data_IF_308056235226
#
_entry.id   IF_308056235226
#
_cell.length_a   1.000
_cell.length_b   1.000
_cell.length_c   1.000
_cell.angle_alpha   90.00
_cell.angle_beta   90.00
_cell.angle_gamma   90.00
#
_symmetry.space_group_name_H-M   'P 1'
#
loop_
_entity.id
_entity.type
_entity.pdbx_description
1 polymer ?
#
# COMPACT_ATOMS: atom_id res chain seq x y z
N UNK A 1 -16.67 11.41 3.02
CA UNK A 1 -16.18 11.98 4.32
C UNK A 1 -15.55 13.48 4.06
N UNK A 2 -15.63 14.55 4.92
CA UNK A 2 -15.56 15.41 4.58
C UNK A 2 -13.93 16.22 4.77
N UNK A 3 -12.85 15.39 4.62
CA UNK A 3 -11.57 15.95 4.66
C UNK A 3 -10.93 17.03 3.62
N UNK A 4 -9.95 17.43 3.82
CA UNK A 4 -9.35 18.94 2.78
C UNK A 4 -8.33 18.07 2.55
N UNK A 5 -7.54 17.45 3.13
CA UNK A 5 -5.99 16.97 2.97
C UNK A 5 -5.96 15.35 2.97
N UNK A 6 -5.96 14.52 2.14
CA UNK A 6 -5.79 13.20 1.80
C UNK A 6 -4.15 12.77 2.20
N UNK A 7 -3.69 12.10 2.85
CA UNK A 7 -2.00 11.77 2.80
C UNK A 7 -2.39 10.05 2.61
N UNK A 8 -2.04 9.30 1.44
CA UNK A 8 -1.91 8.41 0.60
C UNK A 8 -0.53 7.44 1.27
N UNK A 9 -0.80 6.09 1.33
CA UNK A 9 0.34 5.07 1.27
C UNK A 9 0.44 4.69 -0.01
N UNK A 10 1.33 3.90 -1.05
CA UNK A 10 1.29 3.50 -2.42
C UNK A 10 0.89 2.30 -2.62
N UNK A 11 2.17 1.38 -1.70
CA UNK A 11 1.78 -0.09 -1.75
C UNK A 11 0.99 -0.47 -1.32
N UNK A 12 -0.07 -1.35 -1.74
CA UNK A 12 -1.25 -2.11 -1.05
C UNK A 12 -2.05 -1.49 -0.97
N UNK A 13 -2.38 -0.08 -1.21
CA UNK A 13 -3.60 0.88 -0.82
C UNK A 13 -3.97 1.92 -2.41
N UNK A 14 -2.87 2.32 -3.37
CA UNK A 14 -3.31 2.91 -4.31
C UNK A 14 -2.19 1.70 -5.52
N UNK A 15 -1.49 0.89 -5.16
CA UNK A 15 -0.89 0.11 -6.00
C UNK A 15 -1.22 -0.90 -5.44
N UNK A 16 -1.78 -1.85 -6.60
CA UNK A 16 -1.76 -3.36 -6.54
C UNK A 16 -0.79 -4.09 -6.71
N UNK A 17 0.90 -3.70 -6.08
CA UNK A 17 1.85 -4.33 -6.06
C UNK A 17 1.56 -5.75 -5.80
N UNK A 18 0.86 -6.24 -5.16
CA UNK A 18 1.01 -7.78 -4.66
C UNK A 18 0.58 -8.21 -5.69
N UNK A 19 -0.31 -7.87 -6.65
CA UNK A 19 -0.51 -8.57 -7.78
C UNK A 19 0.15 -8.49 -9.03
N UNK A 20 1.20 -7.74 -9.04
CA UNK A 20 2.61 -7.63 -9.72
C UNK A 20 3.56 -8.77 -9.26
N UNK A 21 3.75 -8.45 -7.74
CA UNK A 21 4.15 -9.30 -6.84
C UNK A 21 4.62 -10.72 -7.05
N UNK A 22 3.22 -11.04 -7.04
CA UNK A 22 2.61 -12.60 -7.21
C UNK A 22 2.59 -13.04 -8.58
N UNK A 23 2.58 -12.65 -9.62
CA UNK A 23 3.55 -12.80 -10.99
C UNK A 23 4.53 -13.26 -10.75
N UNK A 24 5.68 -11.93 -10.52
CA UNK A 24 6.72 -12.44 -10.59
C UNK A 24 7.17 -13.61 -9.66
N UNK A 25 6.87 -13.76 -8.55
CA UNK A 25 7.06 -14.65 -7.86
C UNK A 25 6.77 -16.00 -8.29
N UNK A 26 5.55 -16.15 -8.45
CA UNK A 26 4.86 -17.31 -9.44
C UNK A 26 6.27 -17.76 -10.99
N UNK A 27 6.41 -16.69 -11.47
CA UNK A 27 7.24 -16.91 -12.37
C UNK A 27 8.36 -17.16 -12.03
N UNK A 28 8.93 -16.71 -11.38
CA UNK A 28 10.46 -17.15 -10.65
C UNK A 28 9.90 -18.28 -9.70
N UNK A 29 9.41 -19.00 -9.54
CA UNK A 29 9.22 -20.37 -8.94
C UNK A 29 9.51 -21.27 -10.38
N UNK A 30 8.53 -21.04 -11.04
CA UNK A 30 8.70 -22.10 -12.47
C UNK A 30 9.53 -22.01 -13.34
N UNK A 31 10.65 -20.57 -13.33
CA UNK A 31 12.30 -20.81 -13.74
C UNK A 31 13.16 -21.58 -13.35
N UNK A 32 12.90 -21.44 -12.01
CA UNK A 32 13.72 -21.73 -11.03
C UNK A 32 13.97 -23.36 -10.48
N UNK A 33 12.57 -23.78 -10.45
CA UNK A 33 12.07 -25.22 -9.83
C UNK A 33 11.19 -25.62 -10.93
N UNK A 34 10.46 -25.02 -12.25
CA UNK A 34 9.33 -25.74 -12.97
C UNK A 34 8.00 -26.08 -11.61
N UNK A 35 8.25 -25.31 -10.52
CA UNK A 35 6.98 -25.44 -8.94
C UNK A 35 6.05 -24.46 -9.60
N UNK A 36 4.61 -24.98 -9.58
CA UNK A 36 3.20 -24.45 -9.84
C UNK A 36 3.27 -24.43 -8.37
N UNK A 37 2.48 -22.72 -7.95
CA UNK A 37 1.12 -22.34 -6.65
C UNK A 37 0.31 -21.99 -7.17
N UNK A 38 -1.05 -21.90 -6.40
CA UNK A 38 -1.91 -21.14 -6.81
C UNK A 38 -1.46 -19.44 -6.50
N UNK A 39 -1.33 -18.60 -7.40
CA UNK A 39 -0.77 -17.41 -7.16
C UNK A 39 -1.46 -16.72 -6.45
N UNK A 40 -2.88 -17.00 -5.60
CA UNK A 40 -3.57 -16.62 -5.15
C UNK A 40 -2.70 -16.98 -3.37
N UNK A 41 -2.74 -17.88 -3.17
CA UNK A 41 -2.03 -18.05 -2.41
C UNK A 41 -0.56 -17.89 -2.23
N UNK A 42 0.13 -17.63 -3.46
CA UNK A 42 1.80 -16.46 -3.16
C UNK A 42 1.18 -14.49 -2.78
N UNK A 43 -0.13 -14.35 -3.71
CA UNK A 43 -0.60 -12.89 -2.98
C UNK A 43 -0.70 -12.99 -1.84
N UNK A 44 -1.67 -13.66 -1.12
CA UNK A 44 -1.89 -13.71 0.38
C UNK A 44 -0.57 -14.05 1.34
N UNK A 45 0.06 -14.80 1.27
CA UNK A 45 1.88 -14.65 1.70
C UNK A 45 2.98 -13.39 1.67
N UNK A 46 2.54 -13.12 0.08
CA UNK A 46 3.08 -11.51 0.32
C UNK A 46 2.08 -10.56 1.17
N UNK A 47 1.58 -10.74 0.83
CA UNK A 47 0.55 -9.62 2.08
C UNK A 47 1.37 -9.32 3.48
N UNK A 48 1.30 -11.15 3.54
CA UNK A 48 2.28 -10.98 5.21
C UNK A 48 3.93 -10.35 5.25
N UNK A 49 4.66 -10.70 4.20
CA UNK A 49 6.11 -10.22 3.77
C UNK A 49 6.56 -11.28 3.04
N UNK A 50 7.53 -10.25 2.22
CA UNK A 50 8.18 -11.41 1.13
C UNK A 50 9.16 -12.49 1.77
N UNK A 51 9.58 -12.01 3.25
CA UNK A 51 10.25 -13.19 3.84
C UNK A 51 10.03 -14.52 3.81
N UNK A 52 8.38 -14.17 4.67
CA UNK A 52 7.38 -15.49 4.73
C UNK A 52 6.93 -16.31 3.51
N UNK A 53 6.83 -15.44 2.66
CA UNK A 53 6.74 -15.78 1.16
C UNK A 53 7.99 -17.03 0.55
N UNK A 54 8.94 -16.52 0.82
CA UNK A 54 10.37 -17.38 0.38
C UNK A 54 10.31 -18.49 1.16
N UNK A 55 9.97 -17.91 2.62
CA UNK A 55 10.26 -19.42 3.69
C UNK A 55 9.29 -20.28 3.55
N UNK A 56 7.72 -20.25 2.73
CA UNK A 56 6.91 -21.39 2.61
C UNK A 56 7.04 -21.61 1.80
N UNK A 57 7.15 -21.09 0.06
CA UNK A 57 7.19 -21.42 -1.07
C UNK A 57 8.54 -21.64 -1.70
N UNK A 58 9.69 -21.05 -1.40
CA UNK A 58 11.06 -21.27 -1.98
C UNK A 58 12.22 -21.13 -0.90
N UNK A 59 12.07 -21.52 0.14
CA UNK A 59 13.29 -21.49 1.65
C UNK A 59 14.26 -22.55 0.47
N UNK A 60 13.75 -23.98 -0.28
CA UNK A 60 15.13 -24.80 -0.86
C UNK A 60 15.63 -24.30 -2.12
N UNK A 61 15.47 -22.90 -2.57
CA UNK A 61 15.92 -22.55 -3.84
C UNK A 61 17.22 -21.43 -3.55
N UNK A 62 18.15 -21.72 -3.46
CA UNK A 62 19.44 -20.76 -3.08
C UNK A 62 19.19 -19.70 -4.34
N UNK A 63 19.56 -18.18 -4.33
CA UNK A 63 19.40 -17.74 -4.77
C UNK A 63 18.17 -17.24 -5.48
N UNK A 64 16.71 -17.59 -5.01
CA UNK A 64 15.10 -17.34 -5.33
C UNK A 64 15.15 -15.53 -5.24
N UNK A 65 15.59 -15.48 -4.14
CA UNK A 65 14.75 -13.72 -3.66
C UNK A 65 15.67 -12.76 -4.41
N UNK A 66 17.06 -12.75 -5.05
CA UNK A 66 17.60 -12.31 -5.65
C UNK A 66 16.84 -12.20 -7.32
N UNK A 67 16.38 -13.45 -7.82
CA UNK A 67 15.92 -13.30 -9.18
C UNK A 67 14.84 -12.78 -8.97
N UNK A 68 13.67 -13.38 -8.06
CA UNK A 68 12.26 -12.51 -7.66
C UNK A 68 12.18 -10.77 -7.66
N UNK A 69 13.21 -10.92 -7.42
CA UNK A 69 13.56 -9.17 -6.58
C UNK A 69 13.84 -8.29 -8.50
N UNK A 70 14.48 -9.36 -9.14
CA UNK A 70 14.94 -8.64 -10.76
C UNK A 70 13.71 -8.54 -11.73
N UNK A 71 12.61 -9.71 -11.13
CA UNK A 71 11.67 -9.78 -12.46
C UNK A 71 10.32 -9.14 -11.14
N UNK A 72 10.78 -8.89 -10.16
CA UNK A 72 9.17 -7.67 -9.46
C UNK A 72 9.88 -6.47 -9.81
N UNK A 73 10.80 -6.14 -9.82
CA UNK A 73 11.41 -4.86 -10.71
C UNK A 73 10.89 -4.36 -11.88
N UNK A 74 11.30 -5.36 -13.11
CA UNK A 74 10.25 -5.24 -14.18
C UNK A 74 8.83 -5.07 -14.45
N UNK A 75 8.03 -5.69 -13.36
CA UNK A 75 7.03 -6.05 -13.58
C UNK A 75 6.59 -4.49 -12.57
N UNK A 76 6.86 -4.18 -11.71
CA UNK A 76 6.70 -2.59 -11.40
C UNK A 76 6.40 -1.41 -11.88
N UNK A 77 7.34 -1.41 -13.40
CA UNK A 77 7.43 -0.70 -14.67
C UNK A 77 6.01 -0.38 -15.35
N UNK A 78 5.14 -1.47 -15.02
CA UNK A 78 3.79 -1.47 -15.28
C UNK A 78 3.13 -1.76 -14.26
N UNK A 79 2.71 -0.51 -13.34
CA UNK A 79 1.92 -0.58 -12.10
C UNK A 79 0.66 -0.57 -12.29
N UNK A 80 -0.01 -1.54 -11.81
CA UNK A 80 -1.75 -1.91 -11.58
C UNK A 80 -1.86 -1.54 -10.22
N UNK A 81 -3.06 -0.33 -10.77
CA UNK A 81 -3.68 0.44 -9.72
C UNK A 81 -4.78 -0.25 -9.16
N UNK A 82 -4.62 -0.16 -7.88
CA UNK A 82 -6.62 -0.53 -7.44
C UNK A 82 -7.78 0.02 -8.09
N UNK A 83 -8.77 -0.68 -8.39
CA UNK A 83 -10.08 -0.42 -8.80
C UNK A 83 -10.15 1.25 -7.69
N UNK A 84 -10.58 1.99 -9.23
CA UNK A 84 -10.90 3.05 -8.19
C UNK A 84 -10.08 4.62 -8.06
N UNK A 85 -8.56 4.10 -7.84
CA UNK A 85 -7.57 4.75 -7.42
C UNK A 85 -7.56 6.25 -8.37
N UNK A 86 -7.60 6.06 -9.15
CA UNK A 86 -7.58 6.57 -10.36
C UNK A 86 -8.78 7.99 -10.32
N UNK A 87 -9.91 7.48 -10.18
CA UNK A 87 -10.92 8.04 -9.87
C UNK A 87 -10.93 8.78 -8.90
N UNK A 88 -10.70 8.09 -7.69
CA UNK A 88 -11.04 9.12 -6.57
C UNK A 88 -9.93 10.38 -6.15
N UNK A 89 -8.57 9.86 -6.58
CA UNK A 89 -7.68 11.08 -6.82
C UNK A 89 -8.06 12.14 -7.90
N UNK A 90 -8.79 12.14 -9.05
CA UNK A 90 -9.17 12.47 -9.76
C UNK A 90 -10.07 13.96 -9.37
N UNK A 91 -11.16 12.89 -8.63
CA UNK A 91 -12.41 13.56 -7.55
C UNK A 91 -12.13 14.54 -6.43
N UNK A 92 -11.23 13.72 -6.11
CA UNK A 92 -10.67 14.65 -4.78
C UNK A 92 -10.14 16.21 -5.15
N UNK A 93 -9.26 15.82 -6.15
CA UNK A 93 -8.44 17.07 -6.58
C UNK A 93 -9.28 18.09 -7.35
N UNK A 94 -9.97 17.74 -8.47
CA UNK A 94 -11.30 19.11 -9.13
C UNK A 94 -12.30 18.97 -7.89
N UNK A 95 -12.31 18.65 -6.88
CA UNK A 95 -13.26 19.27 -5.64
C UNK A 95 -12.21 20.20 -4.60
N UNK A 96 -10.93 20.51 -5.22
CA UNK A 96 -9.98 21.01 -4.45
C UNK A 96 -9.78 20.38 -3.26
N UNK A 97 -9.41 19.54 -3.02
CA UNK A 97 -9.11 19.06 -2.04
C UNK A 97 -7.38 18.66 -2.06
N UNK A 98 -6.49 18.05 -1.47
CA UNK A 98 -5.28 18.08 -1.45
C UNK A 98 -4.66 16.36 -1.08
N UNK A 99 -4.17 16.09 -2.34
CA UNK A 99 -3.52 14.70 -2.14
C UNK A 99 -2.07 14.96 -2.08
N UNK A 100 -1.18 14.02 -0.93
CA UNK A 100 -0.13 13.72 -0.18
C UNK A 100 0.16 12.37 -0.82
N UNK A 101 1.38 11.74 -0.66
CA UNK A 101 1.78 10.66 -0.82
C UNK A 101 3.12 10.51 0.18
N UNK A 102 3.14 9.41 1.08
CA UNK A 102 4.32 8.93 1.91
C UNK A 102 4.71 7.32 1.36
N UNK A 103 5.32 7.25 0.83
CA UNK A 103 6.03 6.07 0.96
C UNK A 103 7.74 5.35 1.08
N UNK A 104 7.83 4.24 1.58
CA UNK A 104 8.79 3.84 2.25
C UNK A 104 9.83 3.42 0.97
N UNK A 105 9.17 3.63 -0.31
CA UNK A 105 9.77 3.69 -1.41
C UNK A 105 11.19 4.90 -1.77
N UNK A 106 12.21 4.35 -2.59
CA UNK A 106 12.76 5.68 -3.26
C UNK A 106 12.34 6.55 -4.14
N UNK A 107 13.34 7.35 -4.79
CA UNK A 107 12.52 8.56 -5.73
C UNK A 107 12.05 7.52 -7.30
N UNK A 108 12.16 6.42 -7.34
CA UNK A 108 11.37 5.52 -7.98
C UNK A 108 10.00 5.32 -8.42
N UNK A 109 9.68 5.64 -7.14
CA UNK A 109 7.91 6.11 -6.78
C UNK A 109 7.72 7.34 -7.73
N UNK A 110 8.29 8.16 -8.40
CA UNK A 110 8.18 9.10 -9.25
C UNK A 110 7.90 8.94 -10.57
N UNK A 111 8.67 7.50 -10.99
CA UNK A 111 8.34 6.98 -12.01
C UNK A 111 7.54 5.82 -12.45
N UNK A 112 7.02 5.33 -11.15
CA UNK A 112 6.05 4.39 -10.78
C UNK A 112 4.67 5.47 -11.07
N UNK A 113 4.64 6.83 -10.85
CA UNK A 113 3.37 7.48 -10.30
C UNK A 113 2.82 8.14 -11.83
N UNK A 114 4.21 7.79 -12.27
CA UNK A 114 3.94 8.87 -13.97
C UNK A 114 3.70 8.18 -14.91
N UNK A 115 3.83 6.81 -14.97
CA UNK A 115 3.44 5.46 -15.88
C UNK A 115 2.39 4.81 -15.41
N UNK A 116 1.61 5.25 -13.70
CA UNK A 116 0.40 5.30 -13.97
C UNK A 116 -0.43 6.20 -13.84
N UNK A 117 0.12 7.41 -14.78
CA UNK A 117 -0.82 8.48 -14.46
C UNK A 117 -1.56 9.37 -13.85
N UNK A 118 -0.64 9.11 -12.42
CA UNK A 118 -1.34 9.33 -11.19
C UNK A 118 -0.40 10.76 -10.64
N UNK A 119 0.66 10.49 -10.57
CA UNK A 119 1.84 11.94 -10.29
C UNK A 119 1.09 13.26 -10.26
N UNK A 120 0.42 13.91 -11.06
CA UNK A 120 -0.09 14.86 -11.42
C UNK A 120 -1.10 15.24 -10.05
N UNK A 121 -2.02 14.42 -9.49
CA UNK A 121 -2.83 14.64 -8.53
C UNK A 121 -1.91 14.90 -6.88
N UNK A 122 -1.22 14.46 -6.93
CA UNK A 122 -0.12 15.42 -5.96
C UNK A 122 0.52 16.27 -5.52
N UNK A 123 -0.07 17.30 -4.46
CA UNK A 123 0.78 18.21 -3.67
C UNK A 123 2.22 18.15 -3.48
N UNK A 124 2.07 16.92 -2.76
CA UNK A 124 4.05 16.50 -2.36
C UNK A 124 4.08 14.70 -2.33
N UNK A 125 4.89 14.46 -2.79
CA UNK A 125 5.38 13.10 -2.44
C UNK A 125 6.87 12.80 -1.63
N UNK A 126 6.45 12.16 -0.35
CA UNK A 126 7.50 12.30 0.18
C UNK A 126 8.20 10.33 0.24
N UNK A 127 9.29 10.52 0.34
CA UNK A 127 10.03 9.11 -0.20
C UNK A 127 10.70 8.85 0.84
N UNK A 128 11.54 7.47 0.72
CA UNK A 128 12.82 6.93 1.44
C UNK A 128 14.23 8.07 1.66
N UNK A 129 14.00 8.39 0.22
CA UNK A 129 15.14 9.73 0.74
C UNK A 129 14.98 11.16 1.21
N UNK A 130 14.24 11.42 1.34
CA UNK A 130 13.74 12.61 2.03
C UNK A 130 13.88 12.57 3.72
N UNK A 131 14.98 11.18 4.28
CA UNK A 131 15.50 10.95 5.22
C UNK A 131 14.75 11.01 6.55
N UNK A 132 13.65 10.95 6.32
CA UNK A 132 12.93 11.08 7.81
C UNK A 132 12.71 9.62 8.45
N UNK A 133 12.28 9.22 9.19
CA UNK A 133 12.32 8.01 9.96
C UNK A 133 10.60 7.24 9.20
N UNK A 134 10.62 5.62 9.08
CA UNK A 134 9.88 5.59 8.37
C UNK A 134 8.31 5.12 8.93
N UNK A 135 7.04 5.04 8.73
CA UNK A 135 6.15 4.65 9.64
C UNK A 135 6.45 3.35 10.32
N UNK A 136 6.22 3.15 11.71
CA UNK A 136 4.81 4.21 12.25
C UNK A 136 5.55 5.26 12.99
N UNK A 137 6.62 5.80 12.55
CA UNK A 137 7.24 7.14 12.80
C UNK A 137 5.97 8.41 12.22
N UNK A 138 5.68 8.91 13.16
CA UNK A 138 5.17 10.39 12.24
C UNK A 138 5.53 11.24 11.74
N UNK A 139 6.93 11.26 11.71
CA UNK A 139 8.05 12.53 11.12
C UNK A 139 7.30 12.84 9.88
N UNK A 140 6.50 11.80 8.63
CA UNK A 140 6.47 12.56 7.48
C UNK A 140 5.33 13.20 7.68
N UNK A 141 4.60 12.74 8.34
CA UNK A 141 3.29 13.32 8.44
C UNK A 141 3.14 14.13 8.98
N UNK A 142 3.93 14.63 10.34
CA UNK A 142 4.40 16.32 11.13
C UNK A 142 4.72 17.01 9.48
N UNK A 143 5.81 16.48 8.84
CA UNK A 143 6.36 17.33 7.86
C UNK A 143 5.30 17.86 7.15
N UNK A 144 4.60 17.09 6.48
CA UNK A 144 3.25 17.69 5.23
C UNK A 144 2.34 18.42 6.28
N UNK A 145 1.81 18.40 7.55
CA UNK A 145 1.49 19.42 8.60
C UNK A 145 1.84 20.72 8.40
N UNK A 146 2.92 20.54 9.23
CA UNK A 146 3.60 21.80 9.23
C UNK A 146 4.06 22.72 7.47
N UNK A 147 4.82 22.36 6.67
CA UNK A 147 5.07 22.39 5.38
C UNK A 147 3.71 23.30 4.77
N UNK A 148 2.75 22.80 5.28
CA UNK A 148 1.27 23.30 4.01
C UNK A 148 0.28 23.82 5.24
N UNK A 149 0.76 24.24 6.47
CA UNK A 149 -0.14 24.35 7.35
C UNK A 149 -1.74 23.77 7.45
N UNK A 150 -1.44 22.56 7.52
CA UNK A 150 -2.45 21.91 7.32
C UNK A 150 -3.43 21.60 8.80
N UNK A 151 -4.60 21.39 8.81
CA UNK A 151 -5.33 21.45 9.74
C UNK A 151 -5.62 20.07 10.17
N UNK A 152 -5.02 19.14 11.53
CA UNK A 152 -4.84 17.95 11.13
C UNK A 152 -6.45 17.56 11.58
N UNK A 153 -7.41 18.11 11.62
CA UNK A 153 -8.96 17.09 12.06
C UNK A 153 -9.20 17.39 10.59
N UNK A 154 -9.17 18.01 9.55
CA UNK A 154 -9.46 17.78 8.17
C UNK A 154 -8.36 17.07 7.58
N UNK A 155 -7.15 16.59 8.14
CA UNK A 155 -6.29 15.72 7.48
C UNK A 155 -6.55 14.05 8.18
N UNK A 156 -6.45 13.30 6.61
CA UNK A 156 -6.65 12.12 6.86
C UNK A 156 -5.31 11.05 6.29
N UNK A 157 -5.10 10.15 6.65
CA UNK A 157 -3.84 8.99 6.60
C UNK A 157 -4.55 7.94 6.13
N UNK A 158 -4.43 7.24 4.79
CA UNK A 158 -5.02 6.00 4.33
C UNK A 158 -3.79 5.02 4.04
N UNK A 159 -4.20 4.12 4.36
CA UNK A 159 -2.93 2.82 4.12
C UNK A 159 -3.56 1.58 3.82
N UNK A 160 -2.78 0.45 4.29
CA UNK A 160 -3.18 -0.80 4.50
C UNK A 160 -2.78 -1.96 5.28
N UNK A 161 -1.93 -0.97 5.88
CA UNK A 161 -1.19 -1.69 7.30
C UNK A 161 -1.43 -1.01 8.51
N UNK A 162 -1.00 -1.89 9.78
CA UNK A 162 -0.94 -0.77 10.88
C UNK A 162 -0.04 0.05 10.74
N UNK A 163 1.15 -0.42 10.44
CA UNK A 163 1.98 1.07 10.36
C UNK A 163 1.68 2.57 9.56
N UNK A 164 0.51 2.50 9.33
CA UNK A 164 0.14 3.75 8.20
C UNK A 164 -1.07 4.19 9.13
N UNK A 165 -2.00 3.45 9.97
CA UNK A 165 -2.86 4.13 11.19
C UNK A 165 -1.88 4.12 12.25
N UNK A 166 -1.28 3.31 12.40
CA UNK A 166 -0.26 4.51 14.02
C UNK A 166 0.62 5.33 13.75
N UNK A 167 1.40 5.99 12.48
CA UNK A 167 1.65 6.93 11.88
C UNK A 167 0.47 7.96 12.22
N UNK A 168 -0.83 7.91 11.33
CA UNK A 168 -2.03 8.72 11.22
C UNK A 168 -1.72 9.04 12.80
N UNK A 169 -2.45 7.83 13.63
CA UNK A 169 -2.41 8.46 15.22
C UNK A 169 -2.00 9.03 15.81
N UNK A 170 -0.51 8.61 15.60
CA UNK A 170 0.69 9.72 16.31
C UNK A 170 1.05 10.61 15.73
N UNK A 171 0.68 11.50 14.81
CA UNK A 171 0.36 12.56 14.13
C UNK A 171 -0.26 13.11 14.26
N UNK A 172 -1.88 12.64 14.98
CA UNK A 172 -3.11 13.61 15.48
C UNK A 172 -4.07 13.69 14.15
N UNK A 173 -3.93 13.19 13.04
CA UNK A 173 -4.93 13.02 12.15
C UNK A 173 -5.88 11.86 12.17
N UNK A 174 -6.71 11.83 11.21
CA UNK A 174 -7.37 10.57 11.17
C UNK A 174 -7.45 9.51 10.12
N UNK A 175 -7.61 8.54 10.44
CA UNK A 175 -7.06 7.03 10.18
C UNK A 175 -8.06 6.59 8.93
N UNK A 176 -7.38 6.03 8.05
CA UNK A 176 -8.74 5.14 7.42
C UNK A 176 -7.99 3.79 6.51
N UNK A 177 -8.20 2.68 7.35
CA UNK A 177 -7.52 1.57 6.88
C UNK A 177 -7.88 0.77 5.88
N UNK A 178 -7.64 0.73 4.17
CA UNK A 178 -7.93 0.10 3.37
C UNK A 178 -7.86 -1.59 3.58
N UNK A 179 -9.07 -2.56 3.44
CA UNK A 179 -8.66 -3.75 3.53
C UNK A 179 -9.27 -4.47 2.36
N UNK A 180 -8.57 -4.52 1.23
CA UNK A 180 -8.85 -4.99 -0.21
C UNK A 180 -9.10 -6.49 -0.14
N UNK A 181 -8.97 -7.03 1.11
CA UNK A 181 -9.34 -8.55 1.14
C UNK A 181 -10.63 -8.61 0.55
N UNK A 182 -11.74 -9.06 -0.36
CA UNK A 182 -12.75 -9.18 -0.94
C UNK A 182 -13.60 -10.52 -0.45
N UNK A 183 -13.77 -10.73 0.56
CA UNK A 183 -14.42 -11.72 1.75
C UNK A 183 -15.87 -11.88 1.57
N UNK A 184 -15.89 -11.78 0.05
CA UNK A 184 -17.21 -11.75 -0.62
C UNK A 184 -17.75 -12.92 -1.07
N UNK A 185 -16.62 -14.51 -1.12
CA UNK A 185 -16.81 -15.46 -0.63
C UNK A 185 -16.93 -16.14 0.91
N UNK A 186 -18.15 -16.21 1.30
CA UNK A 186 -18.44 -17.49 2.23
C UNK A 186 -17.46 -18.32 2.89
N UNK A 187 -16.86 -17.72 4.42
CA UNK A 187 -16.94 -18.46 5.28
C UNK A 187 -16.81 -19.98 5.17
N UNK A 188 -15.78 -20.20 4.83
CA UNK A 188 -14.97 -21.47 5.17
C UNK A 188 -14.28 -21.09 6.54
N UNK A 189 -14.31 -21.25 7.82
CA UNK A 189 -14.11 -21.52 9.21
C UNK A 189 -12.64 -21.80 8.76
N UNK A 190 -11.55 -20.96 8.85
CA UNK A 190 -10.07 -21.03 8.28
C UNK A 190 -9.72 -20.23 9.46
N UNK A 191 -9.32 -20.72 10.34
CA UNK A 191 -8.69 -20.03 11.48
C UNK A 191 -8.10 -18.55 11.59
N UNK A 192 -8.72 -18.21 12.72
CA UNK A 192 -8.40 -16.95 13.76
C UNK A 192 -6.98 -16.55 13.44
N UNK A 193 -5.91 -16.80 12.50
CA UNK A 193 -4.80 -16.18 12.09
C UNK A 193 -4.61 -14.96 11.47
N UNK A 194 -5.42 -14.50 10.41
CA UNK A 194 -5.56 -13.63 9.68
C UNK A 194 -6.45 -12.19 10.99
N UNK A 195 -7.56 -12.87 11.47
CA UNK A 195 -7.71 -11.79 12.50
C UNK A 195 -7.27 -10.78 12.93
N UNK A 196 -6.24 -11.24 13.66
CA UNK A 196 -4.91 -10.80 14.88
C UNK A 196 -3.66 -10.23 14.15
N UNK A 197 -4.32 -9.38 13.29
CA UNK A 197 -3.16 -8.38 13.51
C UNK A 197 -3.47 -7.51 14.45
N UNK A 198 -3.95 -7.89 15.47
CA UNK A 198 -3.91 -6.20 16.47
C UNK A 198 -3.60 -5.41 16.62
N UNK A 199 -4.02 -4.30 15.39
CA UNK A 199 -4.06 -2.84 15.32
C UNK A 199 -3.63 -2.25 16.43
N UNK A 200 -2.53 -1.77 16.95
CA UNK A 200 -2.05 -1.83 18.81
C UNK A 200 -3.16 0.24 18.71
N UNK A 201 -3.71 0.20 17.34
CA UNK A 201 -4.44 1.84 17.40
C UNK A 201 -5.33 1.45 16.41
N UNK A 202 -6.39 1.73 16.95
CA UNK A 202 -7.77 1.36 16.05
C UNK A 202 -7.86 2.33 14.63
N UNK A 203 -8.09 2.21 13.33
CA UNK A 203 -8.57 3.32 12.71
C UNK A 203 -9.87 4.29 12.93
N UNK A 204 -9.64 5.03 12.16
CA UNK A 204 -11.01 6.10 12.34
C UNK A 204 -12.30 5.51 11.65
N UNK A 205 -11.95 5.03 10.42
CA UNK A 205 -12.56 4.17 9.12
C UNK A 205 -11.81 3.20 8.69
N UNK A 206 -12.60 1.95 8.01
CA UNK A 206 -12.19 0.69 7.16
C UNK A 206 -13.39 1.16 6.57
N UNK A 207 -12.45 0.69 5.07
CA UNK A 207 -13.19 0.67 3.62
C UNK A 207 -12.39 -0.18 3.23
N UNK A 208 -13.64 -0.93 2.24
CA UNK A 208 -13.17 -2.39 1.56
C UNK A 208 -12.81 -1.60 0.00
N UNK A 209 -13.52 -0.49 -0.58
CA UNK A 209 -13.37 -0.26 -1.95
C UNK A 209 -12.83 1.41 -1.62
N UNK A 210 -11.67 2.04 -2.51
CA UNK A 210 -11.26 3.20 -2.59
C UNK A 210 -12.49 3.98 -2.65
N UNK A 211 -13.26 3.82 -3.49
CA UNK A 211 -14.25 4.76 -3.85
C UNK A 211 -15.56 4.95 -2.55
N UNK A 212 -15.27 4.43 -1.79
CA UNK A 212 -16.20 4.60 -0.87
C UNK A 212 -15.16 6.15 0.18
N UNK A 213 -14.33 6.29 -0.37
CA UNK A 213 -13.48 7.62 0.58
C UNK A 213 -14.72 8.87 -0.08
N UNK A 214 -15.63 8.83 -1.36
CA UNK A 214 -16.21 9.95 -2.17
C UNK A 214 -17.43 9.75 -1.47
N UNK A 215 -17.53 8.94 -0.95
CA UNK A 215 -19.38 9.12 0.45
C UNK A 215 -19.37 9.94 1.61
#
# INVERSE_FOLDING_TARGET
MDYENYIWDLGGTLLDNYESSSHAFSATLWSMAERVVLRTDVYDALKVSTAYAVEKFASDLPGFLEEYKKLEAEELEKPILFSGAKKVLKSLSVNGKKNFMISHRNHQVLTILSAAEIGSYFTEVVTADNGFKRKPAPESINYLLSKYKLNPKKTVMIGDRSLDIEAGNAAGVETIYFDSSNDSIQSVKTSNATKNVLLTNEPTHIIHELTEILL
#
